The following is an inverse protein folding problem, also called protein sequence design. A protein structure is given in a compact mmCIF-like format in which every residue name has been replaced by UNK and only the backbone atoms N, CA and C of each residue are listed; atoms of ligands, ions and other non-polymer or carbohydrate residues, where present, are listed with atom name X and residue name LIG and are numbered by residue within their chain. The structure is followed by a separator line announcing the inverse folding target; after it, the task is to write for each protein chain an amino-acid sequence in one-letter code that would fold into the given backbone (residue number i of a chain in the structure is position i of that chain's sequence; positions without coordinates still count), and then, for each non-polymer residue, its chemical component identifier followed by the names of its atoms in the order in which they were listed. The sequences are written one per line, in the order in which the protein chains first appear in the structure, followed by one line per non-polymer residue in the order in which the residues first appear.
data_IF_322608496451
#
_entry.id   IF_322608496451
#
_cell.length_a   1.000
_cell.length_b   1.000
_cell.length_c   1.000
_cell.angle_alpha   90.00
_cell.angle_beta   90.00
_cell.angle_gamma   90.00
#
_symmetry.space_group_name_H-M   'P 1'
#
loop_
_entity.id
_entity.type
_entity.pdbx_description
1 polymer ?
#
# COMPACT_ATOMS: atom_id res chain seq x y z
N UNK A 1 -1.76 -14.32 -3.69
CA UNK A 1 -0.16 -13.74 -3.31
C UNK A 1 0.21 -12.69 -2.45
N UNK A 2 -0.62 -11.88 -2.51
CA UNK A 2 -0.57 -10.75 -1.11
C UNK A 2 -0.67 -11.03 0.27
N UNK A 3 -1.56 -12.27 0.54
CA UNK A 3 -1.65 -12.84 1.80
C UNK A 3 -0.14 -13.81 2.79
N UNK A 4 0.71 -14.47 1.22
CA UNK A 4 1.68 -15.05 1.06
C UNK A 4 2.55 -13.68 2.17
N UNK A 5 2.80 -12.92 1.05
CA UNK A 5 4.03 -11.77 2.20
C UNK A 5 3.84 -11.58 3.60
N UNK A 6 2.18 -12.01 4.22
CA UNK A 6 2.75 -12.12 5.85
C UNK A 6 1.79 -10.69 6.29
N UNK A 7 2.47 -9.16 5.53
CA UNK A 7 2.65 -8.31 6.18
C UNK A 7 1.41 -7.59 5.69
N UNK A 8 0.53 -7.77 4.96
CA UNK A 8 -0.58 -7.25 4.25
C UNK A 8 -2.07 -7.79 5.04
N UNK A 9 -3.26 -7.49 5.56
CA UNK A 9 -4.60 -7.67 5.63
C UNK A 9 -5.26 -7.54 5.12
N UNK A 10 -5.70 -8.21 4.08
CA UNK A 10 -7.28 -8.02 3.15
C UNK A 10 -8.38 -7.74 3.84
N UNK A 11 -8.97 -6.45 3.77
CA UNK A 11 -10.52 -6.28 4.16
C UNK A 11 -11.24 -6.96 3.74
N UNK A 12 -11.23 -6.64 1.63
CA UNK A 12 -11.84 -7.39 0.62
C UNK A 12 -10.76 -7.57 -0.20
N UNK A 13 -11.35 -9.19 -0.60
CA UNK A 13 -10.71 -9.82 -1.85
C UNK A 13 -11.38 -9.73 -2.97
N UNK A 14 -12.18 -9.32 -2.27
CA UNK A 14 -13.56 -8.63 -4.66
C UNK A 14 -14.25 -9.77 -4.66
N UNK A 15 -14.36 -10.44 -3.11
CA UNK A 15 -15.82 -11.18 -3.43
C UNK A 15 -17.30 -10.49 -3.89
N UNK A 16 -17.53 -9.21 -3.62
CA UNK A 16 -18.70 -8.56 -3.72
C UNK A 16 -18.59 -8.28 -5.11
N UNK A 17 -17.67 -7.04 -5.14
CA UNK A 17 -17.12 -5.94 -6.06
C UNK A 17 -15.79 -5.78 -6.56
N UNK A 18 -15.34 -6.16 -8.01
CA UNK A 18 -14.09 -6.37 -8.40
C UNK A 18 -12.79 -5.27 -8.04
N UNK A 19 -13.08 -5.27 -6.30
CA UNK A 19 -12.16 -4.30 -5.34
C UNK A 19 -11.47 -4.72 -4.77
N UNK A 20 -10.65 -5.08 -4.26
CA UNK A 20 -9.61 -5.44 -3.36
C UNK A 20 -8.89 -4.44 -2.35
N UNK A 21 -9.50 -4.49 -1.25
CA UNK A 21 -8.92 -3.71 0.59
C UNK A 21 -7.90 -4.45 0.92
N UNK A 22 -7.10 -3.81 1.11
CA UNK A 22 -6.11 -4.22 1.88
C UNK A 22 -5.37 -3.17 2.71
N UNK A 23 -5.04 -3.36 3.92
CA UNK A 23 -4.05 -2.71 4.59
C UNK A 23 -2.98 -3.20 5.50
N UNK A 24 -1.92 -2.57 5.88
CA UNK A 24 -0.29 -2.78 6.19
C UNK A 24 -0.78 -3.46 8.05
N UNK A 25 -0.30 -4.89 8.33
CA UNK A 25 -0.25 -4.67 9.35
C UNK A 25 0.68 -3.78 10.42
N UNK A 26 0.47 -3.63 11.76
CA UNK A 26 1.32 -3.06 12.27
C UNK A 26 2.34 -4.02 12.82
N UNK A 27 3.24 -3.17 12.30
CA UNK A 27 4.75 -3.75 12.27
C UNK A 27 6.23 -2.79 12.71
N UNK A 28 6.16 -2.82 13.88
CA UNK A 28 6.99 -2.02 14.58
C UNK A 28 8.20 -1.50 13.96
N UNK A 29 8.77 -2.23 13.41
CA UNK A 29 9.82 -2.53 12.41
C UNK A 29 10.12 -1.80 10.79
N UNK A 30 8.88 -1.26 10.49
CA UNK A 30 8.38 -1.09 9.05
C UNK A 30 8.40 0.94 9.26
N UNK A 31 9.46 0.97 8.42
CA UNK A 31 9.34 2.55 8.36
C UNK A 31 8.75 3.17 6.85
N UNK A 32 7.94 2.51 6.56
CA UNK A 32 7.12 3.23 5.26
C UNK A 32 5.53 2.90 5.54
N UNK A 33 5.06 3.03 4.87
CA UNK A 33 3.38 3.42 4.91
C UNK A 33 2.45 2.81 3.59
N UNK A 34 1.50 2.95 3.22
CA UNK A 34 0.60 2.50 2.10
C UNK A 34 0.66 3.82 1.21
N UNK A 35 1.31 4.94 1.74
CA UNK A 35 1.50 6.24 1.11
C UNK A 35 2.46 6.26 0.42
N UNK A 36 3.58 5.64 0.74
CA UNK A 36 5.12 5.23 0.14
C UNK A 36 5.12 4.46 -1.00
N UNK A 37 4.01 3.17 -0.50
CA UNK A 37 3.93 2.40 -1.26
C UNK A 37 2.91 2.90 -2.84
N UNK A 38 2.19 3.47 -2.57
CA UNK A 38 0.91 4.15 -3.57
C UNK A 38 1.63 5.04 -4.43
N UNK A 39 2.81 5.85 -3.57
CA UNK A 39 3.62 7.01 -4.42
C UNK A 39 4.14 5.47 -5.48
N UNK A 40 5.20 4.65 -5.03
CA UNK A 40 5.95 4.34 -5.73
C UNK A 40 5.49 3.29 -6.83
N UNK A 41 4.03 2.60 -6.68
CA UNK A 41 3.45 2.39 -7.49
C UNK A 41 2.57 2.94 -8.89
N UNK A 42 2.69 4.67 -8.58
CA UNK A 42 1.90 5.77 -9.35
C UNK A 42 3.41 6.07 -10.08
N UNK A 43 4.79 5.99 -9.69
CA UNK A 43 5.66 6.20 -10.68
C UNK A 43 5.61 5.03 -11.83
N UNK A 44 5.02 3.65 -11.33
CA UNK A 44 5.04 2.57 -12.26
C UNK A 44 3.75 2.36 -13.24
N UNK A 45 2.76 3.82 -13.06
CA UNK A 45 1.80 3.82 -13.93
C UNK A 45 0.38 3.45 -12.82
N UNK A 46 0.55 2.95 -11.70
CA UNK A 46 -0.95 2.53 -11.55
C UNK A 46 -1.17 3.34 -10.30
N UNK A 47 -2.32 3.36 -10.80
CA UNK A 47 -3.04 4.30 -9.79
C UNK A 47 -3.72 3.65 -8.61
N UNK A 48 -3.69 3.60 -7.54
CA UNK A 48 -3.94 2.77 -6.14
C UNK A 48 -4.04 3.78 -5.03
N UNK A 49 -5.03 4.09 -4.81
CA UNK A 49 -5.24 5.38 -3.92
C UNK A 49 -5.15 4.83 -2.47
N UNK A 50 -4.27 5.44 -1.37
CA UNK A 50 -4.34 5.19 -0.15
C UNK A 50 -4.64 5.79 0.26
N UNK A 51 -5.66 5.82 2.02
CA UNK A 51 -6.83 6.94 2.36
C UNK A 51 -6.82 5.94 3.85
N UNK A 52 -6.99 6.89 5.22
CA UNK A 52 -6.94 6.09 6.33
C UNK A 52 -8.54 5.67 6.27
N UNK A 53 -8.81 5.00 7.54
CA UNK A 53 -10.19 4.41 7.61
C UNK A 53 -10.76 5.07 8.46
N UNK A 54 -12.25 5.67 7.78
CA UNK A 54 -12.96 6.79 8.97
C UNK A 54 -13.54 5.43 10.29
N UNK A 55 -13.41 6.09 10.99
CA UNK A 55 -13.97 5.75 12.43
C UNK A 55 -13.07 5.50 13.28
N UNK A 56 -12.31 6.01 14.20
CA UNK A 56 -11.65 5.79 15.76
C UNK A 56 -10.03 4.94 15.29
N UNK A 57 -9.82 4.66 14.19
CA UNK A 57 -8.52 4.09 13.20
C UNK A 57 -7.71 4.67 12.12
N UNK A 58 -7.53 6.38 13.09
CA UNK A 58 -7.20 7.26 12.19
C UNK A 58 -5.71 6.35 11.81
N UNK A 59 -5.14 5.56 12.10
CA UNK A 59 -3.50 5.15 11.86
C UNK A 59 -3.45 4.24 10.99
N UNK A 60 -4.83 3.63 11.26
CA UNK A 60 -5.12 2.71 9.91
C UNK A 60 -5.25 2.80 8.81
N UNK A 61 -4.31 3.19 7.83
CA UNK A 61 -4.40 3.43 6.64
C UNK A 61 -4.31 2.05 5.58
N UNK A 62 -5.86 2.24 4.67
CA UNK A 62 -5.90 1.58 3.48
C UNK A 62 -5.97 1.57 2.33
N UNK A 63 -5.17 0.60 1.57
CA UNK A 63 -5.36 0.51 0.05
C UNK A 63 -5.93 -0.16 -1.02
N UNK A 64 -7.24 1.09 -1.54
CA UNK A 64 -8.11 0.53 -2.45
C UNK A 64 -7.27 -0.24 -4.01
N UNK A 65 -7.48 -1.26 -4.02
CA UNK A 65 -7.37 -1.85 -5.90
C UNK A 65 -8.65 -1.93 -6.45
N UNK A 66 -8.80 -1.13 -7.87
CA UNK A 66 -10.26 -1.24 -8.36
C UNK A 66 -9.75 -2.03 -9.75
N UNK A 67 -9.96 -2.78 -9.88
CA UNK A 67 -10.30 -4.42 -10.80
C UNK A 67 -11.34 -3.73 -12.01
N UNK A 68 -11.01 -3.22 -13.13
CA UNK A 68 -11.79 -2.99 -14.21
C UNK A 68 -12.29 -3.98 -15.66
N UNK A 69 -13.04 -4.09 -15.92
CA UNK A 69 -13.42 -5.60 -17.14
C UNK A 69 -11.72 -5.05 -18.03
N UNK A 70 -11.41 -4.59 -17.85
CA UNK A 70 -10.00 -3.96 -18.66
C UNK A 70 -8.68 -5.06 -18.42
N UNK A 71 -8.84 -5.00 -16.61
CA UNK A 71 -7.77 -5.83 -15.64
C UNK A 71 -8.16 -6.75 -15.85
N UNK A 72 -7.23 -7.88 -17.29
CA UNK A 72 -7.13 -9.00 -17.50
C UNK A 72 -5.59 -9.25 -16.50
N UNK A 73 -6.34 -10.60 -16.42
CA UNK A 73 -5.24 -11.84 -15.43
C UNK A 73 -3.95 -11.38 -15.34
N UNK A 74 -3.61 -11.67 -16.81
CA UNK A 74 -1.56 -10.66 -17.21
C UNK A 74 -1.14 -9.34 -16.54
N UNK A 75 -2.42 -8.40 -16.29
CA UNK A 75 -2.25 -6.89 -15.76
C UNK A 75 -2.22 -7.12 -14.19
N UNK A 76 -3.29 -8.27 -13.46
CA UNK A 76 -3.05 -8.65 -12.05
C UNK A 76 -1.54 -9.44 -11.87
N UNK A 77 -0.78 -10.28 -12.47
CA UNK A 77 0.60 -10.78 -12.69
C UNK A 77 1.47 -9.55 -12.50
N UNK A 78 1.71 -8.84 -13.54
CA UNK A 78 2.28 -7.13 -13.86
C UNK A 78 2.50 -6.00 -12.51
N UNK A 79 1.15 -6.05 -11.98
CA UNK A 79 0.33 -5.56 -10.50
C UNK A 79 1.37 -6.00 -9.91
N UNK A 80 1.10 -7.64 -9.32
CA UNK A 80 1.95 -7.72 -8.12
C UNK A 80 3.10 -8.15 -7.89
N UNK A 81 3.56 -8.52 -9.24
CA UNK A 81 5.24 -8.13 -9.47
C UNK A 81 5.82 -6.48 -9.48
N UNK A 82 5.30 -5.44 -10.20
CA UNK A 82 5.85 -4.31 -9.55
C UNK A 82 4.98 -3.83 -8.29
N UNK A 83 4.58 -4.36 -7.18
CA UNK A 83 4.17 -4.69 -6.16
C UNK A 83 5.00 -5.03 -5.29
N UNK A 84 5.49 -6.00 -5.56
CA UNK A 84 6.61 -6.49 -5.00
C UNK A 84 7.95 -6.29 -4.86
N UNK A 85 8.29 -5.54 -6.41
CA UNK A 85 9.70 -4.73 -6.24
C UNK A 85 9.53 -3.35 -5.89
N UNK A 86 8.50 -2.66 -5.61
CA UNK A 86 8.30 -1.53 -4.99
C UNK A 86 8.47 -2.07 -3.24
N UNK A 87 7.89 -2.70 -2.73
CA UNK A 87 7.77 -3.12 -1.40
C UNK A 87 9.40 -3.90 -1.32
N UNK A 88 10.36 -4.22 -1.84
CA UNK A 88 11.82 -4.64 -1.76
C UNK A 88 12.44 -2.85 -2.04
N UNK A 89 12.10 -2.08 -2.97
CA UNK A 89 12.78 -1.07 -2.70
C UNK A 89 12.75 -0.10 -1.69
N UNK A 90 11.20 -0.01 -1.16
CA UNK A 90 10.84 0.59 0.33
C UNK A 90 11.59 -0.42 1.27
N UNK A 91 11.40 -1.42 1.61
CA UNK A 91 12.78 -2.33 2.83
C UNK A 91 13.82 -1.77 2.89
N UNK A 92 14.85 -1.81 1.41
CA UNK A 92 16.31 -1.14 1.01
C UNK A 92 16.44 0.45 1.42
N UNK A 93 15.32 0.93 1.31
CA UNK A 93 15.49 2.36 0.98
C UNK A 93 15.12 2.40 3.01
N UNK A 94 14.44 1.82 3.44
CA UNK A 94 14.31 2.22 5.14
C UNK A 94 15.78 1.36 5.75
N UNK A 95 16.55 -0.03 5.33
CA UNK A 95 17.62 -0.38 5.67
C UNK A 95 18.78 1.15 5.69
N UNK A 96 18.72 2.03 4.62
CA UNK A 96 19.82 3.27 4.84
C UNK A 96 19.18 4.00 5.46
N UNK A 97 18.08 4.55 5.78
CA UNK A 97 17.59 5.43 6.63
C UNK A 97 17.42 5.01 7.95
N UNK A 98 18.73 4.89 8.96
CA UNK A 98 18.74 4.69 10.37
C UNK A 98 18.90 6.13 11.29
N UNK A 99 17.68 6.90 11.18
CA UNK A 99 17.69 7.52 12.19
C UNK A 99 16.42 7.73 12.11
N UNK A 100 16.12 8.31 13.51
CA UNK A 100 14.89 8.43 14.46
C UNK A 100 13.68 8.88 13.88
N UNK A 101 12.44 8.59 14.56
CA UNK A 101 11.15 8.76 14.27
C UNK A 101 10.59 10.23 13.88
N UNK A 102 11.23 11.12 12.73
CA UNK A 102 10.41 12.67 12.66
C UNK A 102 8.90 12.53 12.54
N UNK A 103 8.31 13.04 13.60
CA UNK A 103 6.68 13.35 13.35
C UNK A 103 6.23 14.45 12.50
N UNK A 104 6.23 13.78 11.06
CA UNK A 104 6.00 15.18 9.90
C UNK A 104 4.68 14.87 10.22
N UNK A 105 3.76 16.33 10.68
CA UNK A 105 2.53 16.93 10.41
C UNK A 105 2.64 17.27 8.92
N UNK A 106 1.70 17.45 8.49
CA UNK A 106 1.10 17.73 6.91
C UNK A 106 0.06 18.52 7.36
N UNK A 107 0.17 19.42 7.51
CA UNK A 107 -0.91 20.68 8.20
C UNK A 107 -0.14 21.32 6.54
N UNK A 108 -1.64 21.56 5.65
CA UNK A 108 -1.17 22.57 4.75
C UNK A 108 -2.10 24.24 5.71
N UNK A 109 -1.43 24.81 6.04
CA UNK A 109 -1.79 26.11 6.59
C UNK A 109 -1.23 26.85 5.16
N UNK A 110 -2.16 28.21 4.33
CA UNK A 110 -1.99 29.28 4.04
C UNK A 110 -3.69 29.50 3.23
#
# INVERSE_FOLDING_TARGET
EIEKTGMFEIMNDGSQLPIVCYKLKEDSNRGWNLYDLADRLLMKGWQVPAYPLPKNLENEIIQRLVIRADFGMNMAFNYVQDMQEAIEALNKAHILYHEEPENKTYGFTH
#
